data_IF_027081652031
#
_entry.id   IF_027081652031
#
_cell.length_a   1.000
_cell.length_b   1.000
_cell.length_c   1.000
_cell.angle_alpha   90.00
_cell.angle_beta   90.00
_cell.angle_gamma   90.00
#
_symmetry.space_group_name_H-M   'P 1'
#
loop_
_entity.id
_entity.type
_entity.pdbx_description
1 polymer ?
#
# COMPACT_ATOMS: atom_id res chain seq x y z
N UNK A 1 2.99 -0.34 10.68
CA UNK A 1 3.55 0.15 11.56
C UNK A 1 3.76 1.27 11.13
N UNK A 2 4.63 1.68 9.50
CA UNK A 2 5.55 2.45 9.07
C UNK A 2 5.14 3.67 8.78
N UNK A 3 3.67 3.57 8.37
CA UNK A 3 3.15 4.73 8.44
C UNK A 3 2.49 5.68 9.61
N UNK A 4 2.52 4.89 10.86
CA UNK A 4 2.17 5.36 12.37
C UNK A 4 3.22 6.33 12.36
N UNK A 5 4.60 5.50 12.55
CA UNK A 5 5.94 5.95 12.97
C UNK A 5 6.18 7.26 12.25
N UNK A 6 5.70 7.20 10.98
CA UNK A 6 6.42 8.31 10.09
C UNK A 6 5.61 9.81 10.33
N UNK A 7 4.48 9.45 10.79
CA UNK A 7 3.14 10.20 11.02
C UNK A 7 3.56 10.63 12.87
N UNK A 8 3.59 9.82 13.50
CA UNK A 8 4.13 10.11 14.98
C UNK A 8 5.27 11.33 14.94
N UNK A 9 6.56 11.00 14.06
CA UNK A 9 7.67 12.12 13.98
C UNK A 9 7.63 13.34 13.24
N UNK A 10 6.71 13.30 12.28
CA UNK A 10 5.90 14.72 11.84
C UNK A 10 5.19 15.22 13.05
N UNK A 11 4.26 14.65 13.77
CA UNK A 11 3.16 15.84 14.68
C UNK A 11 4.28 16.09 16.20
N UNK A 12 5.52 15.23 16.09
CA UNK A 12 6.39 15.53 17.36
C UNK A 12 7.29 17.15 16.78
N UNK A 13 6.38 16.69 15.30
CA UNK A 13 7.59 18.47 15.58
C UNK A 13 6.69 19.36 14.39
N UNK A 14 5.49 19.16 14.33
CA UNK A 14 4.80 20.02 13.98
C UNK A 14 3.92 20.34 14.89
N UNK A 15 3.76 19.70 16.04
CA UNK A 15 3.28 19.60 17.28
C UNK A 15 1.80 18.77 17.36
N UNK A 16 1.18 18.41 18.34
CA UNK A 16 -0.21 17.81 18.87
C UNK A 16 -1.69 18.82 18.39
N UNK A 17 -2.18 18.12 17.41
CA UNK A 17 -3.52 18.62 17.21
C UNK A 17 -4.83 17.90 17.48
N UNK A 18 -5.82 18.82 18.14
CA UNK A 18 -7.22 17.96 18.05
C UNK A 18 -7.47 17.06 17.45
N UNK A 19 -7.59 17.13 16.03
CA UNK A 19 -7.85 15.66 14.86
C UNK A 19 -7.09 14.62 15.09
N UNK A 20 -5.72 14.40 15.35
CA UNK A 20 -4.59 13.78 15.56
C UNK A 20 -5.18 11.97 15.99
N UNK A 21 -6.26 11.57 17.09
CA UNK A 21 -6.83 10.71 17.29
C UNK A 21 -7.50 10.19 16.10
N UNK A 22 -8.68 10.77 15.36
CA UNK A 22 -9.19 10.16 14.06
C UNK A 22 -7.95 10.16 13.12
N UNK A 23 -7.06 10.59 12.83
CA UNK A 23 -6.33 10.42 11.76
C UNK A 23 -5.83 8.99 11.66
N UNK A 24 -4.94 9.00 13.47
CA UNK A 24 -4.53 7.52 13.63
C UNK A 24 -5.32 6.19 13.78
N UNK A 25 -6.43 6.82 14.12
CA UNK A 25 -7.85 5.78 14.74
C UNK A 25 -8.28 4.97 13.11
N UNK A 26 -8.31 6.05 11.93
CA UNK A 26 -8.69 5.99 10.97
C UNK A 26 -7.44 5.02 9.85
N UNK A 27 -6.21 5.42 9.82
CA UNK A 27 -5.38 4.39 9.50
C UNK A 27 -5.42 3.20 10.28
N UNK A 28 -5.07 3.21 11.66
CA UNK A 28 -5.33 1.72 12.02
C UNK A 28 -6.55 0.92 11.70
N UNK A 29 -7.89 1.55 11.52
CA UNK A 29 -8.98 0.98 11.03
C UNK A 29 -8.60 0.19 9.52
N UNK A 30 -8.60 1.38 8.63
CA UNK A 30 -8.06 0.80 7.42
C UNK A 30 -6.83 -0.40 7.32
N UNK A 31 -5.50 -0.22 8.01
CA UNK A 31 -5.06 -1.05 8.14
C UNK A 31 -5.13 -2.58 8.44
N UNK A 32 -6.29 -2.81 9.40
CA UNK A 32 -6.92 -3.90 10.09
C UNK A 32 -7.78 -4.10 8.84
N UNK A 33 -8.59 -3.15 8.51
CA UNK A 33 -9.61 -3.88 7.72
C UNK A 33 -9.07 -4.73 6.11
N UNK A 34 -8.01 -3.90 5.81
CA UNK A 34 -7.07 -3.85 4.53
C UNK A 34 -6.93 -5.64 5.07
N UNK A 35 -5.96 -5.71 5.87
CA UNK A 35 -5.07 -7.01 6.49
C UNK A 35 -6.05 -8.24 6.42
N UNK A 36 -7.59 -8.36 6.67
CA UNK A 36 -8.32 -9.06 6.82
C UNK A 36 -8.99 -9.46 5.09
N UNK A 37 -9.20 -8.20 4.26
CA UNK A 37 -9.59 -8.10 2.95
C UNK A 37 -8.72 -8.72 2.20
N UNK A 38 -7.54 -8.44 2.52
CA UNK A 38 -6.28 -9.14 1.20
C UNK A 38 -6.23 -10.61 1.15
N UNK A 39 -6.54 -10.80 0.36
CA UNK A 39 -5.75 -12.19 -0.31
C UNK A 39 -4.62 -12.40 -0.49
N UNK A 40 -4.23 -13.48 0.29
CA UNK A 40 -2.89 -13.60 -0.08
C UNK A 40 -1.96 -13.83 -1.26
N UNK A 41 -2.61 -13.86 -2.32
CA UNK A 41 -2.24 -14.05 -3.71
C UNK A 41 -3.02 -12.38 -4.46
N UNK A 42 -2.61 -11.61 -3.91
CA UNK A 42 -3.15 -10.31 -4.66
C UNK A 42 -3.12 -9.81 -5.86
N UNK A 43 -3.46 -10.01 -6.54
CA UNK A 43 -3.32 -9.15 -8.34
C UNK A 43 -3.02 -7.73 -8.07
N UNK A 44 -3.16 -6.84 -9.25
CA UNK A 44 -2.83 -5.59 -8.98
C UNK A 44 -4.26 -4.83 -8.88
N UNK A 45 -5.31 -5.45 -9.82
CA UNK A 45 -6.78 -5.14 -9.36
C UNK A 45 -7.15 -4.76 -7.83
N UNK A 46 -6.66 -6.23 -7.25
CA UNK A 46 -7.18 -6.15 -5.70
C UNK A 46 -6.38 -5.22 -5.02
N UNK A 47 -5.07 -4.46 -5.44
CA UNK A 47 -4.20 -4.04 -4.92
C UNK A 47 -4.97 -2.28 -5.62
N UNK A 48 -5.21 -1.92 -6.16
CA UNK A 48 -5.66 -0.78 -6.62
C UNK A 48 -7.28 -0.62 -5.72
N UNK A 49 -8.01 -1.24 -6.14
CA UNK A 49 -9.76 -1.68 -5.90
C UNK A 49 -9.61 -1.48 -3.96
N UNK A 50 -8.55 -1.96 -2.96
CA UNK A 50 -8.37 -1.65 -2.32
C UNK A 50 -7.49 -0.27 -1.46
N UNK A 51 -6.80 0.29 -2.33
CA UNK A 51 -5.82 1.41 -2.07
C UNK A 51 -7.35 2.66 -2.26
N UNK A 52 -8.07 2.40 -3.60
CA UNK A 52 -9.50 3.19 -3.39
C UNK A 52 -10.20 3.30 -2.10
N UNK A 53 -11.03 1.83 -2.04
CA UNK A 53 -11.50 1.70 -0.86
C UNK A 53 -10.89 2.85 0.50
N UNK A 54 -9.77 2.04 0.54
CA UNK A 54 -9.12 3.04 2.00
C UNK A 54 -8.49 4.29 1.37
N UNK A 55 -8.89 4.68 0.54
CA UNK A 55 -8.64 6.58 0.60
C UNK A 55 -10.15 7.01 0.65
N UNK A 56 -10.84 6.07 -0.08
CA UNK A 56 -12.20 7.42 0.39
C UNK A 56 -12.90 6.92 1.45
N UNK A 57 -12.51 5.73 2.49
CA UNK A 57 -12.62 5.63 4.14
C UNK A 57 -12.30 6.58 4.70
N UNK A 58 -10.44 6.78 4.06
CA UNK A 58 -10.16 7.49 5.12
C UNK A 58 -10.85 9.21 4.93
N UNK A 59 -11.00 9.66 3.78
CA UNK A 59 -11.87 10.77 3.49
C UNK A 59 -12.98 10.85 4.12
N UNK A 60 -13.76 9.82 4.31
CA UNK A 60 -14.85 10.17 4.92
C UNK A 60 -15.12 9.96 6.34
N UNK A 61 -13.73 9.57 7.05
CA UNK A 61 -14.09 9.18 8.31
C UNK A 61 -13.29 10.44 8.96
N UNK A 62 -12.23 11.05 8.42
CA UNK A 62 -11.51 12.18 8.45
C UNK A 62 -12.24 13.10 8.52
N UNK A 63 -12.48 13.47 7.43
CA UNK A 63 -14.10 14.63 7.53
C UNK A 63 -14.72 14.70 7.74
N UNK A 64 -15.65 14.06 8.28
CA UNK A 64 -16.72 13.83 9.82
C UNK A 64 -16.01 14.15 10.68
N UNK A 65 -14.63 13.92 11.08
CA UNK A 65 -13.94 14.09 12.26
C UNK A 65 -14.26 15.48 12.44
N UNK A 66 -13.78 16.28 11.06
CA UNK A 66 -13.46 18.16 11.05
C UNK A 66 -14.98 18.71 11.45
N UNK A 67 -15.81 17.74 10.94
CA UNK A 67 -17.03 18.45 11.00
C UNK A 67 -17.42 18.33 12.56
N UNK A 68 -17.75 17.23 12.99
CA UNK A 68 -18.06 16.74 14.25
C UNK A 68 -17.43 17.63 15.55
N UNK A 69 -16.03 17.82 15.37
CA UNK A 69 -15.03 18.28 16.21
C UNK A 69 -14.14 19.43 16.03
N UNK A 70 -14.78 20.03 14.96
CA UNK A 70 -13.89 21.09 14.43
C UNK A 70 -14.77 22.44 15.06
N UNK A 71 -13.83 23.34 15.09
CA UNK A 71 -14.74 24.98 15.19
C UNK A 71 -15.17 24.98 13.63
N UNK A 72 -14.95 24.71 12.33
CA UNK A 72 -14.72 25.50 11.35
C UNK A 72 -16.19 25.32 10.89
N UNK A 73 -16.75 24.55 10.61
CA UNK A 73 -18.17 24.13 9.87
C UNK A 73 -19.52 23.79 11.37
N UNK A 74 -20.25 24.88 11.06
CA UNK A 74 -21.86 24.09 12.21
C UNK A 74 -22.14 23.41 11.61
N UNK A 75 -22.88 22.19 13.18
CA UNK A 75 -23.17 21.01 13.38
C UNK A 75 -24.53 21.18 12.75
N UNK A 76 -24.72 21.76 11.28
CA UNK A 76 -25.80 21.47 10.70
C UNK A 76 -25.54 20.48 9.57
N UNK A 77 -26.56 19.68 8.72
CA UNK A 77 -26.75 19.17 7.54
C UNK A 77 -25.55 20.06 6.38
N UNK A 78 -26.10 21.52 6.30
CA UNK A 78 -25.39 22.20 5.42
C UNK A 78 -23.64 22.43 5.76
N UNK A 79 -23.64 22.35 7.32
CA UNK A 79 -22.24 22.17 7.34
C UNK A 79 -21.80 21.31 6.96
N UNK A 80 -22.46 20.49 7.00
CA UNK A 80 -21.69 18.94 6.70
C UNK A 80 -21.49 18.60 5.47
N UNK A 81 -22.19 19.05 4.44
CA UNK A 81 -22.40 19.48 2.99
C UNK A 81 -20.83 20.01 2.78
N UNK A 82 -20.79 21.13 2.82
CA UNK A 82 -19.89 22.27 2.90
C UNK A 82 -18.43 21.24 3.01
N UNK A 83 -18.47 21.18 4.33
CA UNK A 83 -17.04 20.40 4.64
C UNK A 83 -16.53 18.96 3.58
N UNK A 84 -17.46 18.69 3.52
CA UNK A 84 -16.97 17.43 2.12
C UNK A 84 -16.95 18.28 1.20
N UNK A 85 -17.68 19.21 0.39
CA UNK A 85 -17.25 19.89 -0.63
C UNK A 85 -16.34 20.39 -0.88
N UNK A 86 -15.53 21.07 0.10
CA UNK A 86 -14.44 21.71 0.51
C UNK A 86 -13.21 20.87 0.44
N UNK A 87 -13.22 19.95 0.87
CA UNK A 87 -12.82 18.30 1.22
C UNK A 87 -11.87 17.91 -0.32
N UNK A 88 -13.42 17.78 -1.51
CA UNK A 88 -13.11 16.89 -2.98
C UNK A 88 -11.59 18.11 -3.57
N UNK A 89 -10.84 18.73 -3.20
CA UNK A 89 -9.83 18.77 -4.21
C UNK A 89 -9.01 17.89 -3.89
N UNK A 90 -8.94 18.25 -2.45
CA UNK A 90 -7.85 17.37 -1.44
C UNK A 90 -7.31 15.95 -1.97
N UNK A 91 -9.36 15.18 -1.89
CA UNK A 91 -9.31 13.99 -2.01
C UNK A 91 -8.82 13.06 -3.55
N UNK A 92 -9.42 14.54 -4.48
CA UNK A 92 -8.33 14.15 -5.84
C UNK A 92 -7.40 13.74 -6.33
N UNK A 93 -6.48 14.88 -5.00
CA UNK A 93 -4.72 14.98 -5.26
C UNK A 93 -4.25 13.29 -3.97
N UNK A 94 -5.06 13.09 -2.75
CA UNK A 94 -4.91 12.18 -2.45
C UNK A 94 -4.85 10.75 -3.48
N UNK A 95 -6.01 11.09 -4.07
CA UNK A 95 -6.29 9.36 -5.54
C UNK A 95 -5.19 9.69 -5.85
N UNK A 96 -4.75 10.37 -6.78
CA UNK A 96 -3.71 11.06 -7.95
C UNK A 96 -2.22 9.99 -7.07
N UNK A 97 -1.74 10.86 -6.09
CA UNK A 97 -0.71 10.12 -5.19
C UNK A 97 -0.96 8.67 -5.38
N UNK A 98 -2.10 8.28 -4.89
CA UNK A 98 -2.02 6.71 -4.34
C UNK A 98 -2.16 5.66 -5.68
N UNK A 99 -2.62 6.09 -7.06
CA UNK A 99 -2.31 5.68 -7.92
C UNK A 99 -1.07 5.92 -8.63
N UNK A 100 -0.12 6.89 -8.18
CA UNK A 100 1.03 7.28 -8.58
C UNK A 100 1.90 6.09 -7.70
N UNK A 101 1.83 5.87 -6.63
CA UNK A 101 2.61 5.03 -5.45
C UNK A 101 2.37 3.22 -5.99
N UNK A 102 1.16 2.91 -6.28
CA UNK A 102 0.49 1.94 -6.42
C UNK A 102 1.36 1.18 -8.02
N UNK A 103 1.52 2.44 -9.46
CA UNK A 103 1.73 2.44 -9.86
C UNK A 103 3.76 2.23 -10.23
N UNK A 104 4.12 3.00 -8.98
CA UNK A 104 5.63 3.38 -8.70
C UNK A 104 6.15 1.73 -8.15
N UNK A 105 5.19 1.19 -7.58
CA UNK A 105 5.56 -0.04 -6.20
C UNK A 105 5.40 -1.13 -7.27
N UNK A 106 4.77 -1.14 -7.98
CA UNK A 106 4.50 -2.65 -9.53
C UNK A 106 5.55 -2.44 -9.97
N UNK A 107 6.02 -1.35 -10.76
CA UNK A 107 7.51 -1.42 -11.50
C UNK A 107 8.48 -1.92 -10.90
N UNK A 108 8.93 -1.32 -9.40
CA UNK A 108 9.87 -1.74 -8.33
C UNK A 108 9.86 -3.06 -7.98
N UNK A 109 8.17 -3.66 -7.75
CA UNK A 109 8.24 -5.13 -7.16
C UNK A 109 8.62 -5.76 -8.87
N UNK A 110 8.21 -6.00 -9.91
CA UNK A 110 8.39 -6.40 -11.40
C UNK A 110 10.16 -6.81 -11.67
N UNK A 111 11.21 -5.35 -11.31
CA UNK A 111 12.05 -5.46 -11.61
C UNK A 111 12.86 -6.11 -10.49
N UNK A 112 12.78 -5.98 -9.47
CA UNK A 112 12.99 -6.77 -8.30
C UNK A 112 12.76 -8.37 -8.38
N UNK A 113 11.61 -8.88 -8.82
CA UNK A 113 11.53 -10.38 -9.01
C UNK A 113 12.06 -10.66 -10.25
N UNK A 114 12.11 -10.08 -11.60
CA UNK A 114 12.64 -10.51 -12.66
C UNK A 114 14.49 -10.77 -12.22
N UNK A 115 14.91 -9.10 -11.32
CA UNK A 115 16.26 -9.83 -11.22
C UNK A 115 16.44 -11.22 -10.29
N UNK A 116 15.78 -11.02 -9.65
CA UNK A 116 15.84 -12.71 -8.36
C UNK A 116 15.63 -13.63 -9.14
N UNK A 117 14.87 -14.18 -10.08
CA UNK A 117 14.63 -15.09 -11.08
C UNK A 117 16.01 -15.44 -11.45
N UNK A 118 16.73 -13.94 -12.71
CA UNK A 118 18.27 -14.12 -12.99
C UNK A 118 18.62 -14.86 -12.40
N UNK A 119 18.79 -14.51 -11.15
CA UNK A 119 19.81 -14.85 -9.93
C UNK A 119 19.78 -16.53 -10.01
N UNK A 120 18.42 -17.22 -9.97
CA UNK A 120 18.11 -18.51 -9.38
C UNK A 120 18.49 -18.93 -10.78
N UNK A 121 18.32 -18.80 -11.97
CA UNK A 121 18.22 -19.54 -13.15
C UNK A 121 20.14 -20.00 -13.55
N UNK A 122 20.94 -18.69 -13.32
CA UNK A 122 22.07 -18.49 -13.21
C UNK A 122 23.14 -19.69 -12.12
N UNK A 123 22.54 -19.74 -10.85
CA UNK A 123 22.68 -20.85 -9.94
C UNK A 123 22.70 -21.79 -10.54
N UNK A 124 21.47 -22.20 -11.20
CA UNK A 124 20.76 -23.83 -11.40
C UNK A 124 21.66 -23.89 -12.44
N UNK A 125 22.08 -23.22 -13.57
CA UNK A 125 23.00 -23.30 -14.60
C UNK A 125 24.30 -23.74 -14.50
N UNK A 126 24.93 -22.76 -13.28
CA UNK A 126 26.21 -23.38 -13.04
C UNK A 126 26.13 -24.11 -12.02
N UNK A 127 25.24 -25.24 -11.21
CA UNK A 127 25.30 -26.05 -10.71
C UNK A 127 25.05 -27.14 -11.20
N UNK A 128 24.41 -27.48 -12.36
CA UNK A 128 24.02 -28.48 -13.70
C UNK A 128 25.39 -28.78 -14.70
N UNK A 129 26.09 -27.61 -14.80
CA UNK A 129 27.13 -27.31 -15.27
C UNK A 129 28.64 -28.23 -14.58
N UNK A 130 28.28 -27.84 -13.41
CA UNK A 130 29.31 -28.37 -12.62
C UNK A 130 29.27 -30.27 -12.15
N UNK A 131 27.89 -30.21 -12.27
CA UNK A 131 27.16 -31.85 -12.15
C UNK A 131 27.51 -32.27 -13.48
N UNK A 132 27.47 -31.95 -14.50
CA UNK A 132 27.86 -32.83 -15.89
C UNK A 132 29.11 -32.84 -15.73
N UNK A 133 30.40 -32.18 -15.41
CA UNK A 133 31.52 -32.27 -15.28
C UNK A 133 31.70 -33.20 -13.87
N UNK A 134 31.43 -33.16 -13.18
CA UNK A 134 31.80 -34.05 -11.60
C UNK A 134 31.34 -35.89 -12.21
N UNK A 135 30.15 -35.83 -13.45
CA UNK A 135 29.95 -37.45 -13.40
C UNK A 135 29.17 -37.19 -14.82
N UNK A 136 30.26 -37.54 -16.01
CA UNK A 136 30.16 -37.49 -17.34
C UNK A 136 29.58 -38.79 -17.49
N UNK A 137 29.56 -39.94 -16.56
CA UNK A 137 28.95 -41.34 -17.17
C UNK A 137 27.51 -41.19 -16.71
N UNK A 138 26.39 -40.38 -15.85
CA UNK A 138 25.56 -40.46 -15.32
C UNK A 138 24.25 -40.35 -16.97
N UNK A 139 25.05 -39.69 -17.83
CA UNK A 139 24.14 -39.06 -18.91
C UNK A 139 23.26 -40.38 -20.08
N UNK A 140 24.09 -41.19 -19.75
CA UNK A 140 24.04 -42.22 -20.85
C UNK A 140 23.42 -43.85 -20.13
N UNK A 141 22.85 -43.39 -19.38
CA UNK A 141 21.99 -44.98 -19.01
C UNK A 141 20.26 -44.43 -19.46
N UNK A 142 19.61 -43.96 -19.90
CA UNK A 142 18.22 -43.96 -20.04
C UNK A 142 18.02 -43.05 -21.99
N UNK A 143 18.49 -44.01 -22.53
CA UNK A 143 18.17 -44.31 -23.81
C UNK A 143 17.96 -45.87 -24.32
N UNK A 144 17.13 -46.58 -23.64
CA UNK A 144 16.36 -47.59 -24.70
C UNK A 144 14.95 -47.32 -24.43
#
# INVERSE_FOLDING_TARGET
LVPLSAMFVSDLYLGFHSSMFWVYGSILLITTLSYYTMPIKSTYVHLGSNALLSSTMFFVITNFAVWMFGSMYPLTLEGLILCYTMAIPFFGNTLTSTLFYIFLLGIVSYTATNIARRYTDDEENITSSLNIIAYPHRTSSRRI
#
